data_IF_257837620027
#
_entry.id   IF_257837620027
#
_cell.length_a   1.000
_cell.length_b   1.000
_cell.length_c   1.000
_cell.angle_alpha   90.00
_cell.angle_beta   90.00
_cell.angle_gamma   90.00
#
_symmetry.space_group_name_H-M   'P 1'
#
loop_
_entity.id
_entity.type
_entity.pdbx_description
1 polymer ?
#
# COMPACT_ATOMS: atom_id res chain seq x y z
N UNK A 1 -4.75 -1.88 27.21
CA UNK A 1 -3.65 -1.16 26.14
C UNK A 1 -4.65 -0.01 25.71
N UNK A 2 -4.11 1.16 25.50
CA UNK A 2 -5.32 2.57 25.56
C UNK A 2 -5.79 2.54 24.02
N UNK A 3 -6.79 2.36 23.39
CA UNK A 3 -7.79 2.02 22.46
C UNK A 3 -8.75 2.99 22.58
N UNK A 4 -8.88 4.70 22.60
CA UNK A 4 -9.84 5.00 22.86
C UNK A 4 -8.83 6.67 23.05
N UNK A 5 -8.42 6.97 22.13
CA UNK A 5 -7.91 8.30 22.24
C UNK A 5 -8.81 8.88 21.43
N UNK A 6 -9.74 9.71 21.13
CA UNK A 6 -10.87 10.30 20.34
C UNK A 6 -10.21 10.34 18.92
N UNK A 7 -10.43 9.47 17.77
CA UNK A 7 -9.79 9.98 16.60
C UNK A 7 -10.64 11.14 15.93
N UNK A 8 -9.90 12.08 16.33
CA UNK A 8 -10.25 13.44 15.57
C UNK A 8 -10.30 13.92 14.87
N UNK A 9 -11.34 13.97 13.83
CA UNK A 9 -11.59 14.62 12.62
C UNK A 9 -11.22 13.22 11.43
N UNK A 10 -11.89 12.32 11.00
CA UNK A 10 -12.13 11.49 9.92
C UNK A 10 -12.97 12.17 8.92
N UNK A 11 -12.02 12.43 7.22
CA UNK A 11 -12.98 13.21 6.71
C UNK A 11 -13.10 12.25 5.73
N UNK A 12 -13.77 11.72 5.02
CA UNK A 12 -14.14 11.19 3.65
C UNK A 12 -14.59 11.69 2.62
N UNK A 13 -14.43 11.55 1.61
CA UNK A 13 -14.60 12.49 0.40
C UNK A 13 -14.94 11.20 -0.54
N UNK A 14 -15.85 12.09 -1.91
CA UNK A 14 -15.64 11.28 -3.25
C UNK A 14 -14.14 11.44 -3.91
N UNK A 15 -14.06 10.35 -4.21
CA UNK A 15 -12.46 9.74 -4.92
C UNK A 15 -12.24 10.52 -6.46
N UNK A 16 -13.88 10.58 -6.84
CA UNK A 16 -13.92 11.44 -8.22
C UNK A 16 -13.36 13.05 -8.16
N UNK A 17 -14.40 13.35 -6.78
CA UNK A 17 -14.48 14.87 -6.56
C UNK A 17 -13.58 15.65 -5.39
N UNK A 18 -12.06 15.26 -5.67
CA UNK A 18 -11.61 15.65 -4.35
C UNK A 18 -11.37 17.48 -4.53
N UNK A 19 -11.49 18.13 -3.43
CA UNK A 19 -10.81 19.32 -3.60
C UNK A 19 -9.25 19.25 -3.41
N UNK A 20 -9.34 20.14 -3.91
CA UNK A 20 -6.84 20.13 -3.42
C UNK A 20 -6.68 20.71 -2.07
N UNK A 21 -7.81 21.11 -1.82
CA UNK A 21 -7.68 21.76 -0.62
C UNK A 21 -6.96 20.90 0.86
N UNK A 22 -7.93 19.32 0.52
CA UNK A 22 -7.50 18.02 1.52
C UNK A 22 -6.16 17.68 1.60
N UNK A 23 -5.07 18.35 0.66
CA UNK A 23 -3.90 17.83 0.79
C UNK A 23 -2.95 18.76 1.02
N UNK A 24 -3.45 20.38 1.91
CA UNK A 24 -2.72 20.74 2.26
C UNK A 24 -2.42 20.58 3.39
N UNK A 25 -1.17 20.43 4.26
CA UNK A 25 -0.43 20.23 5.51
C UNK A 25 -0.49 18.52 5.31
N UNK A 26 -0.58 17.95 4.46
CA UNK A 26 -0.87 16.20 4.41
C UNK A 26 0.86 15.86 4.38
N UNK A 27 1.72 15.13 5.55
CA UNK A 27 2.97 15.20 5.97
C UNK A 27 2.73 13.63 5.83
N UNK A 28 1.70 12.88 5.95
CA UNK A 28 2.05 11.23 5.84
C UNK A 28 0.76 10.97 4.81
N UNK A 29 1.43 9.98 3.97
CA UNK A 29 0.11 9.01 2.63
C UNK A 29 0.60 7.66 3.43
N UNK A 30 -0.71 7.26 3.25
CA UNK A 30 -1.02 5.63 3.98
C UNK A 30 -1.42 5.27 2.10
N UNK A 31 -0.96 4.12 1.36
CA UNK A 31 -1.60 4.17 0.26
C UNK A 31 -1.32 1.99 0.28
N UNK A 32 -3.46 1.73 0.68
CA UNK A 32 -4.05 0.35 0.95
C UNK A 32 -4.43 0.04 -0.70
N UNK A 33 -4.21 0.87 -1.61
CA UNK A 33 -5.32 0.54 -2.83
C UNK A 33 -4.75 -0.77 -3.41
N UNK A 34 -5.76 -2.02 -3.79
CA UNK A 34 -5.09 -2.68 -4.59
C UNK A 34 -4.86 -2.33 -5.79
N UNK A 35 -3.60 -2.91 -6.87
CA UNK A 35 -2.93 -2.74 -8.05
C UNK A 35 -3.56 -2.22 -9.32
N UNK A 36 -4.79 -3.19 -8.96
CA UNK A 36 -5.97 -2.93 -10.47
C UNK A 36 -6.90 -2.03 -9.48
N UNK A 37 -6.85 -0.37 -10.19
CA UNK A 37 -7.74 0.22 -9.63
C UNK A 37 -6.71 1.81 -9.11
N UNK A 38 -5.35 1.61 -8.98
CA UNK A 38 -4.88 2.65 -8.59
C UNK A 38 -4.08 4.02 -9.34
N UNK A 39 -5.05 4.29 -9.92
CA UNK A 39 -4.67 6.36 -10.36
C UNK A 39 -4.33 7.35 -9.44
N UNK A 40 -3.89 7.00 -8.19
CA UNK A 40 -3.61 8.24 -7.31
C UNK A 40 -2.72 8.85 -7.54
N UNK A 41 -1.51 8.71 -7.96
CA UNK A 41 -0.31 8.99 -8.32
C UNK A 41 0.14 10.15 -9.18
N UNK A 42 -0.93 9.37 -10.66
CA UNK A 42 -1.50 9.93 -11.66
C UNK A 42 -2.39 11.29 -11.81
N UNK A 43 -3.53 11.11 -10.89
CA UNK A 43 -4.19 12.02 -10.63
C UNK A 43 -4.10 13.13 -9.72
N UNK A 44 -3.50 12.59 -8.75
CA UNK A 44 -3.18 13.54 -7.16
C UNK A 44 -1.50 13.56 -6.90
N UNK A 45 -0.83 12.89 -7.51
CA UNK A 45 0.56 13.10 -7.64
C UNK A 45 1.64 14.47 -7.16
N UNK A 46 0.80 15.06 -8.06
CA UNK A 46 1.47 16.86 -8.04
C UNK A 46 0.92 17.13 -7.20
N UNK A 47 -0.11 17.51 -5.95
CA UNK A 47 -0.32 18.10 -4.62
C UNK A 47 -0.22 17.58 -4.12
N UNK A 48 1.30 16.34 -3.96
CA UNK A 48 1.84 15.84 -2.24
C UNK A 48 3.37 16.51 -2.41
N UNK A 49 3.27 17.64 -1.70
CA UNK A 49 4.56 18.48 -1.91
C UNK A 49 5.20 18.15 -0.64
N UNK A 50 4.44 18.29 0.43
CA UNK A 50 5.16 18.16 2.13
C UNK A 50 5.57 17.02 2.34
N UNK A 51 5.31 16.08 1.61
CA UNK A 51 5.47 15.11 2.42
C UNK A 51 6.39 14.37 2.66
N UNK A 52 6.73 13.83 4.45
CA UNK A 52 7.87 12.96 4.84
C UNK A 52 7.71 11.65 4.84
N UNK A 53 6.66 11.22 4.94
CA UNK A 53 6.44 9.61 4.65
C UNK A 53 5.04 9.31 3.81
N UNK A 54 5.74 8.55 2.89
CA UNK A 54 4.54 7.47 2.15
C UNK A 54 4.65 6.20 2.30
N UNK A 55 3.10 5.42 3.22
CA UNK A 55 3.83 3.71 3.37
C UNK A 55 2.79 3.55 1.56
N UNK A 56 3.50 2.34 1.00
CA UNK A 56 2.68 1.66 -0.18
C UNK A 56 2.50 0.34 0.82
N UNK A 57 1.00 -0.49 0.93
CA UNK A 57 0.68 -1.77 1.65
C UNK A 57 0.64 -2.58 0.44
N UNK A 58 2.03 -3.51 -0.12
CA UNK A 58 2.16 -4.65 -0.84
C UNK A 58 2.01 -5.67 -0.08
N UNK A 59 2.21 -7.31 -1.02
CA UNK A 59 2.26 -8.11 -0.83
C UNK A 59 3.56 -9.13 -0.96
N UNK A 60 3.52 -10.12 -0.05
CA UNK A 60 4.87 -11.05 -0.37
C UNK A 60 5.21 -11.91 -1.57
N UNK A 61 3.41 -11.82 -2.36
CA UNK A 61 3.30 -12.68 -3.69
C UNK A 61 4.28 -12.35 -4.94
N UNK A 62 5.27 -10.75 -4.50
CA UNK A 62 6.10 -10.59 -5.52
C UNK A 62 7.50 -10.99 -5.37
N UNK A 63 7.52 -11.88 -4.35
CA UNK A 63 8.78 -12.49 -4.45
C UNK A 63 8.83 -13.83 -5.45
N UNK A 64 8.03 -14.51 -5.29
CA UNK A 64 7.18 -15.86 -6.44
C UNK A 64 7.75 -16.93 -5.96
N UNK A 65 8.13 -17.97 -6.54
CA UNK A 65 8.32 -19.35 -5.91
C UNK A 65 10.03 -19.25 -5.52
N UNK A 66 10.34 -19.58 -4.73
CA UNK A 66 11.44 -19.94 -4.16
C UNK A 66 12.32 -21.17 -3.70
N UNK A 67 11.09 -22.10 -4.46
CA UNK A 67 11.05 -23.72 -4.01
C UNK A 67 11.54 -24.04 -1.90
N UNK A 68 10.39 -23.22 -1.65
CA UNK A 68 10.68 -22.98 0.03
C UNK A 68 12.01 -22.31 1.20
N UNK A 69 12.80 -22.12 0.07
CA UNK A 69 14.23 -20.98 0.80
C UNK A 69 13.28 -19.75 1.41
N UNK A 70 14.35 -19.13 2.17
CA UNK A 70 14.60 -17.83 3.07
C UNK A 70 14.38 -16.77 1.73
N UNK A 71 13.52 -16.16 2.08
CA UNK A 71 13.66 -14.81 1.42
C UNK A 71 13.49 -13.58 2.04
N UNK A 72 14.14 -12.34 1.50
CA UNK A 72 14.49 -11.25 2.58
C UNK A 72 14.31 -9.84 1.43
N UNK A 73 14.12 -8.88 1.94
CA UNK A 73 13.36 -7.43 1.15
C UNK A 73 14.77 -7.50 -0.31
N UNK A 74 16.13 -7.64 0.44
CA UNK A 74 17.17 -8.13 -0.67
C UNK A 74 16.69 -9.30 -1.86
N UNK A 75 15.68 -10.38 -1.89
CA UNK A 75 15.59 -11.38 -2.44
C UNK A 75 14.77 -10.67 -4.14
N UNK A 76 15.25 -11.67 -5.14
CA UNK A 76 14.99 -11.08 -6.56
C UNK A 76 13.70 -11.63 -6.66
N UNK A 77 12.57 -10.55 -7.10
CA UNK A 77 11.38 -10.44 -7.15
C UNK A 77 10.69 -11.11 -8.61
N UNK A 78 10.24 -12.64 -8.46
CA UNK A 78 9.74 -13.12 -9.70
C UNK A 78 8.15 -13.43 -10.00
N UNK A 79 7.35 -12.58 -9.74
CA UNK A 79 6.18 -13.17 -9.60
C UNK A 79 5.82 -13.90 -10.88
N UNK A 80 5.33 -14.98 -10.44
CA UNK A 80 4.47 -15.56 -12.18
C UNK A 80 2.81 -15.35 -11.96
N UNK A 81 1.72 -15.22 -11.30
CA UNK A 81 0.87 -14.80 -11.62
C UNK A 81 0.36 -13.46 -11.83
N UNK A 82 -0.63 -13.10 -12.54
CA UNK A 82 -0.83 -11.65 -13.02
C UNK A 82 -0.84 -10.74 -11.97
N UNK A 83 -1.45 -11.29 -10.34
CA UNK A 83 -1.58 -10.25 -9.26
C UNK A 83 -0.70 -9.91 -9.13
N UNK A 84 0.23 -11.21 -8.71
CA UNK A 84 2.13 -10.62 -7.94
C UNK A 84 2.49 -9.44 -9.03
N UNK A 85 2.31 -9.66 -10.58
CA UNK A 85 3.13 -9.15 -11.22
C UNK A 85 2.44 -8.02 -11.52
N UNK A 86 1.14 -7.32 -11.35
CA UNK A 86 0.49 -5.99 -10.68
C UNK A 86 0.93 -5.09 -9.74
N UNK A 87 1.15 -6.55 -8.76
CA UNK A 87 1.61 -5.54 -7.37
C UNK A 87 3.16 -4.56 -7.68
N UNK A 88 4.05 -6.01 -7.91
CA UNK A 88 5.51 -5.62 -8.57
C UNK A 88 6.00 -4.34 -9.32
N UNK A 89 4.56 -4.50 -10.32
CA UNK A 89 4.48 -2.88 -11.05
C UNK A 89 3.90 -1.80 -10.50
N UNK A 90 2.78 -1.47 -9.53
CA UNK A 90 3.18 -0.94 -8.38
C UNK A 90 3.64 -0.32 -7.81
N UNK A 91 4.80 -1.43 -7.09
CA UNK A 91 5.61 -0.92 -6.19
C UNK A 91 6.58 0.20 -7.37
N UNK A 92 7.10 -0.13 -8.07
CA UNK A 92 7.94 0.13 -8.92
C UNK A 92 7.57 1.48 -9.31
N UNK A 93 6.55 1.78 -10.00
CA UNK A 93 5.31 3.03 -10.11
C UNK A 93 5.95 3.78 -8.46
N UNK A 94 5.50 3.42 -7.40
CA UNK A 94 5.79 4.28 -6.28
C UNK A 94 6.75 4.49 -6.18
N UNK A 95 7.98 3.63 -6.01
CA UNK A 95 9.33 3.82 -5.95
C UNK A 95 9.84 4.78 -6.68
N UNK A 96 9.50 5.11 -8.09
CA UNK A 96 9.90 6.00 -9.08
C UNK A 96 8.89 7.65 -8.66
N UNK A 97 8.21 7.51 -8.09
CA UNK A 97 7.35 9.00 -7.64
C UNK A 97 8.10 9.89 -7.01
N UNK A 98 9.30 9.83 -6.55
CA UNK A 98 10.24 10.94 -5.95
C UNK A 98 10.18 11.17 -4.68
N UNK A 99 9.11 10.12 -3.63
CA UNK A 99 7.87 10.79 -2.65
C UNK A 99 9.14 10.08 -1.71
N UNK A 100 8.99 9.94 -0.48
CA UNK A 100 9.59 9.13 0.44
C UNK A 100 9.08 7.69 0.70
N UNK A 101 8.73 6.84 -0.12
CA UNK A 101 8.02 5.46 -0.15
C UNK A 101 8.81 4.63 0.65
N UNK A 102 7.89 4.19 1.36
CA UNK A 102 8.11 2.94 2.14
C UNK A 102 7.53 1.96 1.78
N UNK A 103 7.58 0.61 1.51
CA UNK A 103 7.28 -0.56 0.71
C UNK A 103 6.64 -1.60 2.17
N UNK A 104 5.51 -1.89 2.28
CA UNK A 104 4.94 -2.65 3.67
C UNK A 104 4.87 -4.15 3.14
N UNK A 105 5.26 -5.12 2.13
CA UNK A 105 5.43 -6.38 2.04
C UNK A 105 4.50 -7.23 2.45
N UNK A 106 3.22 -7.12 2.83
CA UNK A 106 2.49 -7.74 3.98
C UNK A 106 2.23 -9.12 3.35
N UNK A 107 2.27 -10.07 4.56
CA UNK A 107 1.84 -11.51 4.63
C UNK A 107 0.47 -11.95 4.61
N UNK A 108 0.23 -13.02 4.55
CA UNK A 108 -1.52 -13.41 5.17
C UNK A 108 -2.17 -13.10 6.20
N UNK A 109 -3.01 -11.85 5.97
CA UNK A 109 -3.88 -10.79 7.27
C UNK A 109 -4.51 -11.83 7.84
N UNK A 110 -4.08 -12.39 9.17
CA UNK A 110 -5.03 -13.39 9.95
C UNK A 110 -5.59 -12.61 11.09
N UNK A 111 -6.78 -12.75 11.73
CA UNK A 111 -7.43 -12.46 13.03
C UNK A 111 -8.63 -13.05 13.12
N UNK A 112 -9.45 -12.96 14.52
CA UNK A 112 -10.61 -13.73 14.97
C UNK A 112 -11.70 -13.07 13.66
N UNK A 113 -12.21 -14.40 13.24
CA UNK A 113 -12.99 -14.50 12.29
C UNK A 113 -12.35 -14.46 10.79
N UNK A 114 -10.97 -14.16 10.56
CA UNK A 114 -10.17 -14.31 9.16
C UNK A 114 -9.16 -15.24 9.78
N UNK A 115 -9.30 -16.56 9.44
CA UNK A 115 -8.58 -17.19 8.97
C UNK A 115 -8.66 -19.04 8.40
N UNK A 116 -7.90 -19.57 8.01
CA UNK A 116 -8.53 -20.55 6.66
C UNK A 116 -9.09 -21.72 8.00
N UNK A 117 -8.56 -22.11 9.36
CA UNK A 117 -9.35 -22.69 10.09
C UNK A 117 -10.95 -22.95 10.80
N UNK A 118 -11.38 -21.67 9.74
CA UNK A 118 -12.70 -21.48 10.49
C UNK A 118 -13.67 -21.80 9.38
N UNK A 119 -12.66 -21.69 7.77
CA UNK A 119 -13.41 -22.16 6.85
C UNK A 119 -13.16 -23.46 6.59
N UNK A 120 -12.94 -24.41 7.52
CA UNK A 120 -12.46 -25.55 7.21
C UNK A 120 -13.55 -26.11 7.97
#
# INVERSE_FOLDING_TARGET
TSRNQGIQSINLFDYEKINKDIFQNVTHILVSIPPDGDDVLERYGHYFQDIRWLGYLSATIVYGDHFGNWVTEESETKPVESRGKSRLKSEKKWLNSKLPVHIFRLAGIYGPGRNMLVNL
#
